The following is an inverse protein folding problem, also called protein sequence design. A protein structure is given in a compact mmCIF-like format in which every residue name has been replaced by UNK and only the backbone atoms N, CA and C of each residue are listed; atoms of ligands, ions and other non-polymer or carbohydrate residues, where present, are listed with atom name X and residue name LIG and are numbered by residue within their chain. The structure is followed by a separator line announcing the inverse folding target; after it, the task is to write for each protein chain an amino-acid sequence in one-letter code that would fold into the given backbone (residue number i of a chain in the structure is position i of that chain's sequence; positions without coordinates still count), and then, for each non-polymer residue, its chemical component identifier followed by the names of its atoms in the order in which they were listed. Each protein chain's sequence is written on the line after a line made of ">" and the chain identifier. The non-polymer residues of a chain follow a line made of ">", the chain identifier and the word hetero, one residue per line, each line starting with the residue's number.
data_IF_675788116877
#
_entry.id   IF_675788116877
#
_cell.length_a   1.000
_cell.length_b   1.000
_cell.length_c   1.000
_cell.angle_alpha   90.00
_cell.angle_beta   90.00
_cell.angle_gamma   90.00
#
_symmetry.space_group_name_H-M   'P 1'
#
loop_
_entity.id
_entity.type
_entity.pdbx_description
1 polymer ?
#
# COMPACT_ATOMS: atom_id res chain seq x y z
N UNK A 1 12.36 20.50 13.48
CA UNK A 1 13.29 19.76 12.33
C UNK A 1 13.24 21.30 12.07
N UNK A 2 14.40 21.47 10.97
CA UNK A 2 14.67 22.84 10.39
C UNK A 2 13.79 23.04 9.55
N UNK A 3 13.17 24.27 9.22
CA UNK A 3 12.37 24.39 7.74
C UNK A 3 13.06 24.50 6.69
N UNK A 4 12.22 23.89 5.94
CA UNK A 4 12.99 24.28 4.37
C UNK A 4 12.54 24.95 3.71
N UNK A 5 13.30 25.33 2.30
CA UNK A 5 12.62 25.98 1.47
C UNK A 5 13.20 25.88 0.10
N UNK A 6 12.53 25.19 -0.88
CA UNK A 6 13.30 24.60 -2.22
C UNK A 6 12.90 25.48 -3.68
N UNK A 7 14.00 25.43 -4.06
CA UNK A 7 13.90 26.04 -5.62
C UNK A 7 13.42 24.65 -6.91
N UNK A 8 12.32 24.89 -7.19
CA UNK A 8 12.85 24.24 -8.92
C UNK A 8 13.14 25.01 -10.00
N UNK A 9 14.10 24.17 -10.93
CA UNK A 9 14.01 24.62 -12.04
C UNK A 9 14.21 23.17 -12.71
N UNK A 10 13.17 23.27 -13.97
CA UNK A 10 12.82 22.43 -15.17
C UNK A 10 13.17 23.01 -16.33
N UNK A 11 14.14 22.50 -16.98
CA UNK A 11 14.58 22.31 -18.63
C UNK A 11 13.79 21.44 -19.64
N UNK A 12 13.34 22.08 -20.54
CA UNK A 12 12.74 20.70 -21.45
C UNK A 12 13.88 21.54 -22.54
N UNK A 13 14.36 20.86 -23.37
CA UNK A 13 15.40 21.21 -24.48
C UNK A 13 14.67 20.02 -25.72
N UNK A 14 14.21 20.73 -26.75
CA UNK A 14 14.03 20.28 -28.19
C UNK A 14 15.11 19.81 -28.67
N UNK A 15 15.29 18.25 -28.72
CA UNK A 15 16.88 17.75 -29.42
C UNK A 15 17.23 18.15 -30.88
N UNK A 16 15.81 18.61 -31.92
CA UNK A 16 15.64 18.59 -33.02
C UNK A 16 16.30 20.70 -33.34
N UNK A 17 15.87 21.29 -32.56
CA UNK A 17 15.87 22.81 -32.85
C UNK A 17 16.87 23.36 -31.69
N UNK A 18 17.30 22.55 -30.72
CA UNK A 18 18.50 23.43 -29.73
C UNK A 18 17.29 23.87 -28.76
N UNK A 19 16.30 24.38 -28.67
CA UNK A 19 15.31 25.56 -28.02
C UNK A 19 15.40 24.88 -26.81
N UNK A 20 15.56 25.46 -25.68
CA UNK A 20 15.23 25.09 -24.06
C UNK A 20 13.72 25.97 -23.88
N UNK A 21 13.32 25.23 -23.26
CA UNK A 21 12.16 25.86 -21.95
C UNK A 21 12.45 25.66 -21.13
N UNK A 22 12.25 26.34 -19.90
CA UNK A 22 12.98 26.97 -18.65
C UNK A 22 11.72 27.19 -17.73
N UNK A 23 11.24 26.54 -16.95
CA UNK A 23 10.70 27.05 -15.46
C UNK A 23 10.78 27.38 -14.41
N UNK A 24 10.94 27.94 -13.35
CA UNK A 24 11.21 27.85 -12.28
C UNK A 24 10.08 28.36 -10.86
N UNK A 25 9.83 27.12 -9.71
CA UNK A 25 9.17 27.23 -9.00
C UNK A 25 9.60 27.01 -7.75
N UNK A 26 8.73 27.13 -6.68
CA UNK A 26 9.06 26.67 -5.50
C UNK A 26 8.32 25.94 -4.43
N UNK A 27 8.66 25.19 -3.70
CA UNK A 27 8.13 24.01 -2.90
C UNK A 27 7.13 24.54 -1.97
N UNK A 28 6.17 23.75 -1.33
CA UNK A 28 6.11 23.36 0.33
C UNK A 28 6.52 22.28 0.40
N UNK A 29 6.98 21.84 1.68
CA UNK A 29 7.75 20.71 2.56
C UNK A 29 6.20 19.89 3.12
N UNK A 30 6.48 19.19 3.07
CA UNK A 30 5.64 18.19 3.86
C UNK A 30 5.98 17.83 5.27
N UNK A 31 4.87 17.02 5.52
CA UNK A 31 5.29 16.16 7.23
C UNK A 31 5.85 15.23 6.96
N UNK A 32 6.44 14.57 6.10
CA UNK A 32 7.02 13.38 5.76
C UNK A 32 8.09 12.47 6.76
N UNK A 33 9.26 13.48 6.63
CA UNK A 33 10.69 13.34 7.39
C UNK A 33 10.65 13.63 8.76
N UNK A 34 9.53 14.09 8.98
CA UNK A 34 9.01 14.58 10.41
C UNK A 34 8.41 13.52 11.08
N UNK A 35 7.24 12.91 10.32
CA UNK A 35 6.70 11.84 10.76
C UNK A 35 7.14 10.38 10.88
N UNK A 36 7.99 10.30 10.01
CA UNK A 36 8.84 8.77 9.87
C UNK A 36 10.18 9.33 10.69
N UNK A 37 10.80 9.59 11.21
CA UNK A 37 11.46 10.09 12.37
C UNK A 37 10.88 10.36 13.95
N UNK A 38 9.71 11.04 13.93
CA UNK A 38 8.72 11.28 15.30
C UNK A 38 8.04 10.49 16.19
N UNK A 39 7.23 9.54 15.05
CA UNK A 39 6.52 8.86 15.51
C UNK A 39 6.69 7.16 15.04
N UNK A 40 6.54 6.69 16.40
CA UNK A 40 6.94 4.76 16.41
C UNK A 40 6.10 3.92 16.89
N UNK A 41 4.98 3.64 16.23
CA UNK A 41 3.78 2.85 16.05
C UNK A 41 4.10 1.77 16.83
N UNK A 42 3.46 0.83 17.49
CA UNK A 42 4.08 -0.12 18.58
C UNK A 42 5.28 -0.09 18.38
N UNK A 43 6.32 0.57 19.38
CA UNK A 43 7.58 0.51 19.38
C UNK A 43 8.49 -0.09 17.85
N UNK A 44 7.73 0.22 16.78
CA UNK A 44 8.85 -0.54 15.73
C UNK A 44 10.14 -0.38 15.97
N UNK A 45 11.09 0.85 16.35
CA UNK A 45 12.12 1.49 16.56
C UNK A 45 12.90 0.75 17.82
N UNK A 46 12.38 -0.06 18.37
CA UNK A 46 12.94 -0.48 20.04
C UNK A 46 13.06 -1.87 19.60
N UNK A 47 13.99 -2.93 19.77
CA UNK A 47 14.15 -4.31 19.94
C UNK A 47 13.17 -5.19 20.84
N UNK A 48 11.79 -4.94 20.53
CA UNK A 48 11.04 -5.30 21.58
C UNK A 48 10.48 -7.14 21.52
N UNK A 49 10.88 -7.53 20.93
CA UNK A 49 11.43 -9.62 20.64
C UNK A 49 12.49 -9.95 20.65
N UNK A 50 12.05 -11.19 21.02
CA UNK A 50 13.60 -12.16 21.73
C UNK A 50 14.35 -12.43 20.97
N UNK A 51 14.15 -12.99 19.79
CA UNK A 51 15.24 -13.37 19.01
C UNK A 51 14.78 -13.62 17.47
N UNK A 52 15.95 -13.16 16.58
CA UNK A 52 16.00 -13.42 15.34
C UNK A 52 14.77 -12.07 14.29
N UNK A 53 14.75 -10.92 14.66
CA UNK A 53 14.27 -9.94 13.84
C UNK A 53 15.07 -9.40 12.77
N UNK A 54 14.68 -9.06 11.94
CA UNK A 54 15.07 -8.31 10.48
C UNK A 54 14.93 -7.17 10.58
N UNK A 55 15.58 -6.58 10.69
CA UNK A 55 15.59 -4.72 10.89
C UNK A 55 16.45 -3.87 9.85
N UNK A 56 15.68 -2.82 9.51
CA UNK A 56 16.38 -1.87 8.65
C UNK A 56 17.39 -1.24 8.85
N UNK A 57 18.85 -1.32 8.27
CA UNK A 57 20.34 -0.21 8.65
C UNK A 57 20.12 0.87 8.10
N UNK A 58 19.05 1.86 9.34
CA UNK A 58 19.04 2.86 9.01
C UNK A 58 20.18 3.99 7.53
N UNK A 59 21.15 3.58 8.81
CA UNK A 59 22.13 4.57 7.89
C UNK A 59 23.04 4.17 6.47
N UNK A 60 22.14 2.81 6.27
CA UNK A 60 22.26 2.59 4.75
C UNK A 60 21.21 3.29 4.12
N UNK A 61 19.75 2.73 4.53
CA UNK A 61 18.39 2.81 3.30
C UNK A 61 18.06 3.96 3.69
N UNK A 62 17.86 5.22 4.95
CA UNK A 62 17.07 5.99 4.86
C UNK A 62 18.26 7.36 5.32
N UNK A 63 19.03 7.21 6.07
CA UNK A 63 20.30 8.73 6.72
C UNK A 63 21.26 8.59 5.74
N UNK A 64 21.70 9.54 5.32
CA UNK A 64 21.43 11.09 5.88
C UNK A 64 20.24 11.25 5.33
N UNK A 65 19.23 12.08 5.89
CA UNK A 65 17.74 13.32 5.18
C UNK A 65 18.30 12.53 3.67
N UNK A 66 19.04 13.73 3.06
CA UNK A 66 19.41 13.98 2.18
C UNK A 66 20.69 12.72 1.26
N UNK A 67 21.00 12.24 0.28
CA UNK A 67 19.82 12.16 -0.54
C UNK A 67 18.68 10.79 -0.21
N UNK A 68 18.68 10.26 1.01
CA UNK A 68 17.88 8.80 1.15
C UNK A 68 16.83 8.93 1.29
N UNK A 69 16.07 9.72 2.72
CA UNK A 69 14.84 10.29 2.97
C UNK A 69 14.14 10.86 1.93
N UNK A 70 14.87 12.02 1.02
CA UNK A 70 14.43 12.83 0.46
C UNK A 70 15.62 12.56 -0.75
N UNK A 71 15.85 11.75 -2.07
CA UNK A 71 16.86 11.10 -2.39
C UNK A 71 15.59 11.08 -3.97
N UNK A 72 14.71 10.89 -4.26
CA UNK A 72 14.12 10.81 -5.36
C UNK A 72 12.89 12.15 -5.84
N UNK A 73 12.64 11.70 -7.24
CA UNK A 73 11.58 12.59 -7.45
C UNK A 73 10.44 11.97 -8.43
N UNK A 74 9.44 12.57 -7.76
CA UNK A 74 7.77 12.10 -8.61
C UNK A 74 7.60 13.07 -9.57
N UNK A 75 6.73 12.82 -10.83
CA UNK A 75 6.29 13.76 -11.48
C UNK A 75 4.95 13.74 -12.02
N UNK A 76 3.74 14.74 -11.69
CA UNK A 76 2.65 14.17 -11.39
C UNK A 76 1.90 15.10 -12.72
N UNK A 77 0.64 14.00 -13.61
CA UNK A 77 0.11 14.59 -14.37
C UNK A 77 -0.46 16.02 -14.08
N UNK A 78 -1.11 16.01 -13.36
CA UNK A 78 -2.30 16.81 -12.59
C UNK A 78 -1.43 17.50 -11.48
N UNK A 79 -2.24 18.62 -10.96
CA UNK A 79 -1.66 19.74 -9.83
C UNK A 79 -2.26 18.64 -8.28
N UNK A 80 -1.18 18.76 -7.72
CA UNK A 80 -1.30 18.82 -6.21
C UNK A 80 -2.16 19.24 -5.08
N UNK A 81 -2.82 18.83 -4.46
CA UNK A 81 -3.09 19.66 -2.86
C UNK A 81 -1.95 19.87 -2.27
N UNK A 82 -1.93 21.63 -2.23
CA UNK A 82 -1.36 22.07 -0.96
C UNK A 82 -1.39 21.51 0.01
N UNK A 83 -1.03 20.53 1.16
CA UNK A 83 -1.20 20.41 2.26
C UNK A 83 0.14 20.13 3.09
N UNK A 84 0.56 20.01 4.22
CA UNK A 84 1.78 19.68 4.68
C UNK A 84 1.16 17.84 4.92
N UNK A 85 -0.12 17.75 5.35
CA UNK A 85 -0.66 16.25 5.36
C UNK A 85 -0.71 15.41 4.19
N UNK A 86 -0.57 15.73 3.23
CA UNK A 86 -1.14 15.31 2.15
C UNK A 86 0.36 14.55 1.25
N UNK A 87 0.57 13.43 1.91
CA UNK A 87 1.47 12.75 1.57
C UNK A 87 1.56 11.38 0.70
N UNK A 88 0.06 11.22 -0.15
CA UNK A 88 0.19 10.28 -1.18
C UNK A 88 -1.37 10.65 -1.80
N UNK A 89 -0.60 11.15 -2.85
CA UNK A 89 -2.04 12.18 -3.73
C UNK A 89 -2.77 10.72 -3.66
N UNK A 90 -4.32 11.02 -4.28
CA UNK A 90 -5.31 9.89 -5.12
C UNK A 90 -4.49 9.01 -5.75
N UNK A 91 -4.62 7.70 -6.48
CA UNK A 91 -4.26 6.83 -7.38
C UNK A 91 -4.94 7.45 -8.48
N UNK A 92 -5.79 8.24 -8.92
CA UNK A 92 -6.75 8.87 -10.16
C UNK A 92 -5.25 9.58 -10.65
N UNK A 93 -4.02 10.10 -9.71
CA UNK A 93 -3.10 11.09 -9.81
C UNK A 93 -1.74 10.53 -9.79
N UNK A 94 -1.45 8.87 -10.14
CA UNK A 94 -0.64 8.72 -10.45
C UNK A 94 0.59 9.24 -11.39
N UNK A 95 1.86 9.32 -10.37
CA UNK A 95 3.16 9.92 -11.37
C UNK A 95 3.65 9.12 -12.98
N UNK A 96 3.33 10.13 -13.65
CA UNK A 96 4.24 10.11 -15.08
C UNK A 96 5.58 9.32 -15.32
N UNK A 97 6.46 10.29 -14.46
CA UNK A 97 7.32 9.71 -14.71
C UNK A 97 8.16 9.92 -12.92
N UNK A 98 9.73 9.58 -12.77
CA UNK A 98 10.22 9.65 -11.66
C UNK A 98 11.68 9.19 -11.90
N UNK A 99 12.31 9.59 -10.66
CA UNK A 99 13.68 9.17 -10.82
C UNK A 99 14.53 8.92 -9.21
N UNK A 100 15.54 8.20 -8.87
CA UNK A 100 15.94 8.18 -7.82
C UNK A 100 17.00 8.82 -7.19
N UNK A 101 17.60 8.50 -6.38
CA UNK A 101 19.23 8.59 -6.26
C UNK A 101 20.30 8.38 -6.90
N UNK A 102 19.77 7.58 -8.15
CA UNK A 102 21.34 7.05 -9.05
C UNK A 102 20.92 6.94 -10.23
N UNK A 103 21.41 6.24 -11.12
CA UNK A 103 21.61 6.21 -12.79
C UNK A 103 20.56 5.18 -13.09
N UNK A 104 19.18 5.89 -13.94
CA UNK A 104 18.23 4.33 -14.43
C UNK A 104 18.92 3.63 -15.30
N UNK A 105 19.34 2.51 -14.51
CA UNK A 105 20.52 0.93 -15.45
C UNK A 105 19.23 0.06 -15.82
N UNK A 106 17.77 0.67 -15.91
CA UNK A 106 17.02 -0.38 -16.66
C UNK A 106 16.30 0.00 -18.04
N UNK A 107 15.56 -0.77 -18.73
CA UNK A 107 14.35 -0.22 -19.54
C UNK A 107 13.36 0.57 -19.30
N UNK A 108 12.90 0.88 -17.88
CA UNK A 108 12.10 1.76 -17.66
C UNK A 108 11.95 3.20 -18.35
N UNK A 109 11.02 3.32 -19.15
CA UNK A 109 10.85 4.51 -19.52
C UNK A 109 10.27 5.83 -18.60
N UNK A 110 10.12 5.46 -17.30
CA UNK A 110 9.77 6.44 -16.54
C UNK A 110 10.16 6.80 -15.59
N UNK A 111 11.15 6.00 -15.63
CA UNK A 111 12.32 6.42 -14.66
C UNK A 111 13.90 7.23 -15.66
N UNK A 112 13.98 8.29 -14.74
CA UNK A 112 14.89 9.36 -15.00
C UNK A 112 16.40 9.23 -14.21
N UNK A 113 17.28 9.61 -14.69
CA UNK A 113 19.17 9.00 -14.33
C UNK A 113 19.39 10.30 -13.14
N UNK A 114 19.31 10.58 -11.76
CA UNK A 114 20.53 11.52 -10.92
C UNK A 114 21.81 11.58 -11.65
N UNK A 115 22.07 12.72 -12.03
CA UNK A 115 23.32 13.78 -12.84
C UNK A 115 24.28 12.90 -10.94
N UNK A 116 25.06 12.44 -10.89
CA UNK A 116 25.77 12.02 -9.89
C UNK A 116 26.72 13.35 -9.08
N UNK A 117 27.52 13.72 -10.93
CA UNK A 117 28.18 14.80 -10.63
C UNK A 117 27.54 16.62 -10.37
N UNK A 118 26.68 16.80 -11.03
CA UNK A 118 25.80 17.85 -10.34
C UNK A 118 25.21 17.72 -9.15
N UNK A 119 24.74 16.82 -8.66
CA UNK A 119 24.07 16.48 -7.62
C UNK A 119 25.14 16.34 -6.05
N UNK A 120 25.18 17.07 -5.39
CA UNK A 120 25.76 17.52 -4.02
C UNK A 120 25.01 18.19 -3.09
N UNK A 121 25.57 18.17 -1.71
CA UNK A 121 25.38 18.61 -0.39
C UNK A 121 25.93 19.83 -0.85
N UNK A 122 25.29 20.90 -0.08
CA UNK A 122 25.39 22.19 -0.02
C UNK A 122 25.77 22.46 1.79
N UNK A 123 26.39 23.65 1.73
CA UNK A 123 26.20 23.84 3.47
C UNK A 123 24.98 24.42 4.21
N UNK A 124 23.88 24.14 3.71
CA UNK A 124 22.78 24.24 3.93
C UNK A 124 21.53 23.37 3.46
N UNK A 125 21.68 22.88 2.44
CA UNK A 125 21.01 22.02 2.10
C UNK A 125 21.74 20.91 1.29
N UNK A 126 20.76 20.27 0.37
CA UNK A 126 21.02 19.62 -0.97
C UNK A 126 20.99 20.54 -2.17
N UNK A 127 21.48 20.06 -3.44
CA UNK A 127 21.31 20.29 -4.89
C UNK A 127 21.06 18.78 -5.37
N UNK A 128 19.87 18.55 -5.61
CA UNK A 128 19.43 17.18 -7.05
C UNK A 128 19.33 17.68 -8.10
N UNK A 129 20.08 16.77 -9.20
CA UNK A 129 20.01 17.00 -10.67
C UNK A 129 19.22 16.05 -11.01
N UNK A 130 18.36 15.78 -11.93
CA UNK A 130 18.07 14.61 -12.81
C UNK A 130 17.77 14.86 -14.01
N UNK A 131 18.45 13.52 -14.76
CA UNK A 131 18.14 14.07 -16.23
C UNK A 131 17.31 12.74 -17.03
N UNK A 132 16.33 13.06 -17.84
CA UNK A 132 15.81 12.49 -19.01
C UNK A 132 15.52 12.72 -20.20
N UNK A 133 16.24 11.26 -20.33
CA UNK A 133 16.38 11.76 -22.29
C UNK A 133 14.99 11.75 -22.83
N UNK A 134 15.34 11.45 -24.12
CA UNK A 134 13.81 11.82 -25.56
C UNK A 134 12.97 10.12 -24.98
N UNK A 135 13.40 9.42 -24.42
CA UNK A 135 12.47 8.53 -24.49
C UNK A 135 11.84 8.22 -23.07
N UNK A 136 12.63 8.93 -22.22
CA UNK A 136 12.25 9.08 -20.50
C UNK A 136 11.13 9.94 -20.29
N UNK A 137 10.38 9.49 -19.32
CA UNK A 137 9.51 10.63 -18.61
C UNK A 137 8.76 11.26 -19.61
N UNK A 138 8.14 10.86 -21.13
CA UNK A 138 6.98 11.31 -21.02
C UNK A 138 5.97 11.71 -20.98
N UNK A 139 5.05 12.75 -21.00
CA UNK A 139 3.99 12.85 -20.26
C UNK A 139 3.74 14.65 -20.43
N UNK A 140 2.52 14.48 -19.71
CA UNK A 140 2.04 16.08 -19.12
C UNK A 140 2.54 15.91 -17.75
N UNK A 141 3.46 17.28 -17.34
CA UNK A 141 4.04 17.22 -16.15
C UNK A 141 3.07 18.38 -15.51
N UNK A 142 2.31 18.96 -14.38
CA UNK A 142 1.78 19.86 -13.64
C UNK A 142 1.81 19.72 -12.39
N UNK A 143 3.02 18.86 -11.77
CA UNK A 143 3.38 19.04 -10.40
C UNK A 143 4.78 18.19 -10.37
N UNK A 144 5.21 18.31 -9.59
CA UNK A 144 6.75 17.56 -8.97
C UNK A 144 6.94 17.53 -7.03
N UNK A 145 7.26 16.40 -7.09
CA UNK A 145 7.29 16.40 -5.32
C UNK A 145 8.63 15.27 -5.10
N UNK A 146 9.46 15.96 -4.09
CA UNK A 146 10.46 15.01 -3.63
C UNK A 146 9.91 14.04 -2.86
N UNK A 147 10.46 12.48 -3.03
CA UNK A 147 10.30 11.67 -2.65
C UNK A 147 11.69 10.59 -1.91
N UNK A 148 11.62 9.60 -0.85
CA UNK A 148 12.83 8.96 -0.62
C UNK A 148 13.27 8.28 -2.12
N UNK A 149 14.66 7.68 -1.61
CA UNK A 149 15.17 7.14 -3.04
C UNK A 149 14.49 6.16 -3.37
N UNK A 150 14.24 5.30 -2.93
CA UNK A 150 13.31 3.98 -2.81
C UNK A 150 11.75 4.44 -3.54
N UNK A 151 10.92 5.51 -3.48
CA UNK A 151 9.79 6.11 -4.11
C UNK A 151 10.34 6.60 -5.44
N UNK A 152 11.30 6.88 -5.38
CA UNK A 152 11.94 7.41 -6.50
C UNK A 152 12.29 6.41 -7.91
N UNK A 153 12.71 5.63 -7.27
CA UNK A 153 13.23 3.98 -8.10
C UNK A 153 11.98 2.95 -8.80
N UNK A 154 10.80 2.98 -8.33
CA UNK A 154 9.88 2.28 -8.88
C UNK A 154 8.45 3.06 -8.34
N UNK A 155 8.34 4.03 -7.74
CA UNK A 155 6.96 4.71 -7.24
C UNK A 155 6.08 3.36 -6.55
N UNK A 156 5.25 3.30 -7.10
CA UNK A 156 4.17 1.78 -6.50
C UNK A 156 4.35 1.30 -7.02
N UNK A 157 5.14 0.47 -8.28
CA UNK A 157 5.32 -0.62 -8.47
C UNK A 157 5.46 0.20 -10.26
N UNK A 158 6.60 -0.60 -11.63
CA UNK A 158 6.82 -0.31 -12.92
C UNK A 158 6.89 -1.42 -13.42
N UNK A 159 6.74 -1.17 -14.76
CA UNK A 159 7.46 -2.03 -15.87
C UNK A 159 8.47 -3.03 -15.48
N UNK A 160 9.67 -2.48 -14.68
CA UNK A 160 10.62 -3.21 -13.90
C UNK A 160 10.81 -4.12 -13.15
N UNK A 161 10.03 -3.59 -11.81
CA UNK A 161 10.47 -3.87 -10.54
C UNK A 161 9.55 -3.56 -9.72
N UNK A 162 9.13 -4.01 -8.38
CA UNK A 162 8.18 -4.03 -7.70
C UNK A 162 8.04 -3.26 -5.86
N UNK A 163 9.12 -3.70 -5.66
CA UNK A 163 9.96 -4.50 -4.44
C UNK A 163 10.31 -3.28 -3.37
N UNK A 164 10.14 -2.01 -4.30
CA UNK A 164 10.62 -0.94 -3.71
C UNK A 164 9.86 -0.08 -3.16
N UNK A 165 8.57 -0.41 -3.07
CA UNK A 165 7.51 0.65 -2.63
C UNK A 165 6.91 0.55 -1.24
N UNK A 166 7.55 -0.94 -0.48
CA UNK A 166 7.07 -0.95 0.61
C UNK A 166 7.99 -1.52 1.19
N UNK A 167 9.41 -0.76 2.16
CA UNK A 167 10.30 -0.82 2.37
C UNK A 167 10.09 -2.02 3.81
N UNK A 168 10.76 -2.95 3.95
CA UNK A 168 10.48 -3.53 4.99
C UNK A 168 11.51 -2.38 6.07
N UNK A 169 11.09 -2.19 7.38
CA UNK A 169 11.95 -1.40 8.18
C UNK A 169 11.65 -2.56 9.73
N UNK A 170 10.79 -3.76 9.75
CA UNK A 170 10.90 -4.67 10.69
C UNK A 170 10.21 -5.66 10.78
N UNK A 171 10.80 -7.10 10.87
CA UNK A 171 9.51 -8.30 10.82
C UNK A 171 9.94 -8.27 12.05
N UNK A 172 9.16 -8.82 13.40
CA UNK A 172 8.77 -9.31 14.60
C UNK A 172 8.92 -10.71 14.04
N UNK A 173 9.38 -11.30 15.06
CA UNK A 173 9.27 -12.99 15.33
C UNK A 173 7.92 -13.08 16.44
N UNK A 174 6.46 -13.85 16.28
CA UNK A 174 5.82 -14.15 17.49
C UNK A 174 5.81 -15.43 17.64
N UNK A 175 6.01 -15.54 18.86
CA UNK A 175 6.01 -16.47 20.07
C UNK A 175 4.85 -16.53 20.49
N UNK A 176 3.79 -16.72 19.80
CA UNK A 176 2.32 -16.54 20.59
C UNK A 176 1.58 -18.62 20.06
N UNK A 177 0.97 -18.93 21.11
CA UNK A 177 -0.33 -19.78 21.01
C UNK A 177 -1.26 -19.37 19.96
N UNK A 178 -0.99 -20.56 19.22
CA UNK A 178 -2.33 -20.27 17.68
C UNK A 178 -3.38 -20.20 18.32
N UNK A 179 -3.99 -19.89 19.07
CA UNK A 179 -5.42 -19.45 19.02
C UNK A 179 -5.48 -18.19 19.01
N UNK A 180 -4.57 -17.47 20.16
CA UNK A 180 -4.07 -15.58 19.62
C UNK A 180 -3.18 -15.65 18.26
N UNK A 181 -3.05 -16.72 17.65
CA UNK A 181 -2.42 -16.62 15.81
C UNK A 181 -3.65 -16.36 15.02
N UNK A 182 -4.95 -17.52 15.40
CA UNK A 182 -5.73 -16.93 14.51
C UNK A 182 -7.00 -15.68 14.88
N UNK A 183 -6.06 -15.23 16.50
CA UNK A 183 -6.83 -13.69 16.25
C UNK A 183 -6.03 -12.85 15.81
N UNK A 184 -4.82 -12.93 15.83
CA UNK A 184 -4.55 -11.82 14.88
C UNK A 184 -4.60 -12.04 13.62
N UNK A 185 -4.72 -13.42 13.10
CA UNK A 185 -4.10 -13.29 11.59
C UNK A 185 -6.04 -13.39 10.84
N UNK A 186 -7.10 -13.06 11.77
CA UNK A 186 -8.08 -12.68 11.04
C UNK A 186 -8.49 -10.88 11.53
N UNK A 187 -7.61 -10.67 11.72
CA UNK A 187 -7.81 -9.22 12.05
C UNK A 187 -7.99 -8.25 10.55
N UNK A 188 -9.29 -7.14 10.71
CA UNK A 188 -9.43 -6.89 9.35
C UNK A 188 -9.83 -5.03 9.40
N UNK A 189 -8.86 -4.71 10.68
CA UNK A 189 -9.14 -3.43 11.01
C UNK A 189 -7.98 -3.37 12.43
N UNK A 190 -7.37 -2.06 12.25
CA UNK A 190 -6.54 -1.31 13.27
C UNK A 190 -6.78 -0.02 13.43
N UNK A 191 -7.21 0.86 14.64
CA UNK A 191 -7.35 1.96 14.82
C UNK A 191 -6.28 2.55 15.63
N UNK A 192 -5.38 2.94 15.03
CA UNK A 192 -4.05 3.39 15.88
C UNK A 192 -4.16 4.71 17.02
N UNK A 193 -5.08 5.45 16.62
CA UNK A 193 -5.01 6.24 17.23
C UNK A 193 -5.61 6.18 18.75
N UNK A 194 -6.80 5.01 18.72
CA UNK A 194 -7.26 4.55 19.75
C UNK A 194 -6.47 3.38 20.43
N UNK A 195 -5.90 2.91 19.72
CA UNK A 195 -4.93 1.59 19.89
C UNK A 195 -6.01 0.11 19.95
N UNK A 196 -6.94 0.26 19.40
CA UNK A 196 -7.60 -1.18 19.37
C UNK A 196 -7.46 -1.86 17.67
N UNK A 197 -7.77 -2.97 17.75
CA UNK A 197 -7.57 -4.03 17.21
C UNK A 197 -9.09 -4.43 16.93
N UNK A 198 -9.77 -5.22 15.75
CA UNK A 198 -11.33 -5.89 15.57
C UNK A 198 -10.63 -7.08 14.49
N UNK A 199 -10.99 -7.81 15.44
CA UNK A 199 -10.78 -9.42 14.95
C UNK A 199 -12.23 -9.97 14.48
N UNK A 200 -12.63 -10.76 13.46
CA UNK A 200 -13.96 -10.97 13.11
C UNK A 200 -13.48 -12.62 13.28
N UNK A 201 -14.07 -13.65 13.53
CA UNK A 201 -14.48 -14.79 13.80
C UNK A 201 -15.72 -15.62 13.15
N UNK A 202 -15.44 -16.60 12.07
CA UNK A 202 -16.93 -17.56 11.69
C UNK A 202 -16.87 -18.59 12.90
N UNK A 203 -18.26 -18.81 12.95
CA UNK A 203 -18.23 -20.74 13.21
C UNK A 203 -19.72 -20.65 13.21
N UNK A 204 -19.82 -22.27 12.34
CA UNK A 204 -20.74 -22.71 12.17
C UNK A 204 -22.30 -21.43 11.53
N UNK A 205 -23.05 -20.91 12.03
CA UNK A 205 -24.15 -19.81 11.91
C UNK A 205 -23.73 -18.42 12.55
N UNK A 206 -22.43 -18.33 13.61
CA UNK A 206 -22.18 -17.10 13.84
C UNK A 206 -21.20 -16.22 13.95
N UNK A 207 -21.09 -15.10 13.49
CA UNK A 207 -19.73 -14.03 13.19
C UNK A 207 -19.74 -13.34 14.23
N UNK A 208 -18.62 -13.58 14.82
CA UNK A 208 -17.98 -12.80 16.18
C UNK A 208 -17.27 -11.91 15.99
N UNK A 209 -17.45 -10.58 16.33
CA UNK A 209 -16.57 -9.37 16.60
C UNK A 209 -15.60 -9.62 17.88
N UNK A 210 -14.50 -9.54 17.85
CA UNK A 210 -13.98 -9.22 19.34
C UNK A 210 -12.86 -7.58 18.78
N UNK A 211 -12.98 -6.68 19.97
CA UNK A 211 -12.20 -5.70 20.16
C UNK A 211 -11.59 -5.90 20.93
N UNK A 212 -9.91 -5.81 20.34
CA UNK A 212 -8.59 -5.79 21.65
C UNK A 212 -8.28 -4.46 21.81
N UNK A 213 -7.72 -4.28 22.69
CA UNK A 213 -6.33 -3.19 22.97
C UNK A 213 -5.64 -3.49 22.30
N UNK A 214 -4.34 -2.76 22.06
CA UNK A 214 -3.35 -3.01 21.13
C UNK A 214 -2.32 -1.96 21.52
N UNK A 215 -1.28 -2.15 22.34
CA UNK A 215 -0.09 -1.13 22.87
C UNK A 215 0.44 -0.47 21.16
N UNK A 216 -0.04 0.94 21.00
CA UNK A 216 0.16 1.42 19.72
C UNK A 216 1.40 2.55 19.95
N UNK A 217 0.67 4.14 20.74
CA UNK A 217 1.37 5.17 20.76
C UNK A 217 1.46 5.26 22.49
N UNK A 218 0.80 4.32 23.46
CA UNK A 218 0.52 4.40 24.87
C UNK A 218 0.89 3.25 25.21
N UNK A 219 1.27 3.06 26.04
CA UNK A 219 1.57 1.39 26.64
C UNK A 219 1.20 1.57 28.45
N UNK A 220 0.31 0.67 29.01
CA UNK A 220 0.41 0.01 30.07
C UNK A 220 1.35 -0.56 31.19
N UNK A 221 1.55 -0.12 32.00
CA UNK A 221 2.47 -0.89 33.11
C UNK A 221 2.54 -2.14 32.85
N UNK A 222 2.22 -3.07 32.39
CA UNK A 222 2.21 -4.56 32.42
C UNK A 222 2.04 -5.32 30.89
N UNK A 223 1.45 -4.05 30.12
CA UNK A 223 1.56 -4.48 28.47
C UNK A 223 3.21 -4.53 28.11
N UNK A 224 3.54 -5.53 27.01
CA UNK A 224 4.28 -5.53 26.28
C UNK A 224 4.28 -5.08 24.85
N UNK A 225 5.22 -4.86 24.08
CA UNK A 225 4.80 -4.52 22.41
C UNK A 225 5.38 -5.98 21.57
N UNK A 226 5.84 -7.21 22.00
CA UNK A 226 6.13 -8.07 21.07
C UNK A 226 4.48 -8.98 20.86
N UNK A 227 3.33 -7.85 20.80
CA UNK A 227 2.25 -8.49 20.31
C UNK A 227 1.21 -9.65 21.35
N UNK A 228 1.85 -9.99 22.39
CA UNK A 228 1.96 -11.20 23.55
C UNK A 228 0.16 -10.76 24.37
N UNK A 229 0.72 -9.22 24.39
CA UNK A 229 -0.28 -8.66 25.44
C UNK A 229 -1.49 -7.92 24.89
N UNK A 230 -2.16 -8.70 24.03
CA UNK A 230 -3.54 -8.01 23.55
C UNK A 230 -4.70 -8.53 24.63
N UNK A 231 -5.42 -6.90 24.94
CA UNK A 231 -6.33 -7.33 26.42
C UNK A 231 -7.76 -7.30 25.30
N UNK A 232 -8.66 -8.31 25.37
CA UNK A 232 -9.79 -8.01 25.05
C UNK A 232 -10.80 -7.61 26.03
N UNK A 233 -11.17 -6.57 25.17
CA UNK A 233 -11.86 -5.33 25.71
C UNK A 233 -13.74 -5.80 25.63
N UNK A 234 -14.34 -6.12 24.34
CA UNK A 234 -15.51 -6.57 24.34
C UNK A 234 -16.01 -8.16 22.95
N UNK A 235 -16.60 -8.44 23.10
CA UNK A 235 -16.78 -9.73 22.29
C UNK A 235 -18.40 -9.48 21.66
N UNK A 236 -18.66 -8.77 20.44
CA UNK A 236 -20.49 -9.52 19.80
C UNK A 236 -20.48 -10.33 19.12
N UNK A 237 -21.31 -11.51 19.61
CA UNK A 237 -21.66 -12.74 18.81
C UNK A 237 -23.26 -12.27 17.60
N UNK A 238 -23.16 -12.54 16.70
CA UNK A 238 -24.31 -12.16 15.81
C UNK A 238 -25.04 -13.59 14.95
N UNK A 239 -25.60 -13.33 15.25
CA UNK A 239 -26.34 -15.38 14.92
C UNK A 239 -27.48 -14.81 13.40
N UNK A 240 -26.03 -15.48 12.67
CA UNK A 240 -27.06 -15.73 11.06
C UNK A 240 -27.41 -16.67 10.62
N UNK A 241 -28.42 -16.73 9.78
CA UNK A 241 -29.80 -17.27 9.53
C UNK A 241 -29.18 -17.80 8.14
N UNK A 242 -28.48 -16.91 7.08
CA UNK A 242 -28.31 -17.11 5.48
C UNK A 242 -26.61 -17.14 5.62
N UNK A 243 -25.75 -16.18 6.37
CA UNK A 243 -24.50 -16.13 5.66
C UNK A 243 -24.14 -17.57 6.57
N UNK A 244 -23.15 -18.12 5.89
CA UNK A 244 -21.91 -19.16 6.69
C UNK A 244 -20.85 -18.88 5.19
N UNK A 245 -19.79 -19.73 5.93
CA UNK A 245 -18.75 -20.25 5.01
C UNK A 245 -19.00 -21.42 4.05
N UNK A 246 -18.93 -21.62 2.99
CA UNK A 246 -19.11 -22.49 2.35
C UNK A 246 -17.53 -23.21 2.96
N UNK A 247 -17.55 -24.69 2.39
CA UNK A 247 -16.16 -25.93 2.50
C UNK A 247 -16.43 -26.02 4.16
N UNK A 248 -15.90 -26.74 4.47
CA UNK A 248 -16.01 -28.05 5.90
C UNK A 248 -14.71 -27.80 6.14
N UNK A 249 -13.59 -28.46 5.46
CA UNK A 249 -12.23 -28.43 5.74
C UNK A 249 -11.29 -27.68 5.63
N UNK A 250 -11.29 -26.52 4.55
CA UNK A 250 -11.25 -25.02 4.48
C UNK A 250 -12.38 -24.74 4.15
N UNK A 251 -12.80 -23.81 5.39
CA UNK A 251 -13.80 -22.66 4.56
C UNK A 251 -13.45 -21.42 3.86
N UNK A 252 -14.02 -21.46 2.84
CA UNK A 252 -14.14 -20.22 1.90
C UNK A 252 -14.83 -19.18 2.14
N UNK A 253 -13.96 -18.18 2.50
CA UNK A 253 -14.73 -17.21 3.04
C UNK A 253 -13.48 -15.93 3.72
N UNK A 254 -13.88 -14.69 3.49
CA UNK A 254 -13.36 -13.52 4.22
C UNK A 254 -14.02 -12.69 4.56
N UNK A 255 -13.45 -11.93 6.09
CA UNK A 255 -13.93 -10.55 6.08
C UNK A 255 -13.00 -9.25 5.43
N UNK A 256 -13.28 -8.09 5.75
CA UNK A 256 -13.11 -6.82 4.91
C UNK A 256 -13.95 -5.85 5.58
N UNK A 257 -12.47 -4.80 5.52
CA UNK A 257 -13.03 -3.67 5.98
C UNK A 257 -13.42 -3.31 4.35
N UNK A 258 -14.37 -2.20 4.57
CA UNK A 258 -14.64 -1.68 3.08
C UNK A 258 -14.72 -0.40 3.34
N UNK A 259 -14.19 0.49 4.29
CA UNK A 259 -13.47 1.63 4.69
C UNK A 259 -14.81 3.14 4.55
N UNK A 260 -15.87 2.48 4.56
CA UNK A 260 -17.12 2.56 4.25
C UNK A 260 -18.33 3.28 5.45
N UNK A 261 -17.55 2.80 7.04
CA UNK A 261 -18.50 2.43 8.12
C UNK A 261 -19.12 1.54 8.48
N UNK A 262 -18.48 0.11 7.26
CA UNK A 262 -18.82 -1.57 7.14
C UNK A 262 -17.78 -2.29 7.60
N UNK A 263 -18.13 -3.38 7.87
CA UNK A 263 -17.17 -4.75 7.85
C UNK A 263 -17.89 -5.26 6.77
N UNK A 264 -17.58 -6.04 6.02
CA UNK A 264 -18.51 -7.14 4.80
C UNK A 264 -17.47 -8.58 5.22
N UNK A 265 -18.42 -9.51 5.41
CA UNK A 265 -18.26 -11.17 4.78
C UNK A 265 -18.72 -11.45 3.77
N UNK A 266 -17.78 -11.99 3.19
CA UNK A 266 -18.10 -12.77 1.70
C UNK A 266 -17.53 -14.57 1.80
N UNK A 267 -18.98 -14.92 0.94
CA UNK A 267 -18.14 -16.28 0.85
C UNK A 267 -18.82 -17.26 -0.76
N UNK A 268 -18.00 -17.65 -1.42
CA UNK A 268 -18.28 -18.39 -2.56
C UNK A 268 -17.31 -19.06 -2.73
N UNK A 269 -17.96 -20.54 -3.78
CA UNK A 269 -17.19 -21.50 -4.10
C UNK A 269 -16.40 -21.17 -5.53
N UNK A 270 -15.21 -21.21 -6.16
CA UNK A 270 -14.50 -20.80 -7.34
C UNK A 270 -15.31 -21.23 -8.14
N UNK A 271 -15.71 -21.19 -9.10
CA UNK A 271 -16.23 -21.46 -10.23
C UNK A 271 -15.88 -20.31 -11.80
N UNK A 272 -16.18 -22.01 -13.03
CA UNK A 272 -14.95 -21.97 -14.31
C UNK A 272 -16.30 -21.68 -15.88
N UNK A 273 -17.48 -21.87 -14.50
CA UNK A 273 -18.27 -21.26 -15.98
C UNK A 273 -19.63 -21.11 -14.98
N UNK A 274 -20.64 -20.39 -15.53
CA UNK A 274 -22.32 -20.31 -15.22
C UNK A 274 -22.15 -19.20 -14.58
N UNK A 275 -23.16 -19.32 -13.52
CA UNK A 275 -23.55 -18.07 -12.07
C UNK A 275 -22.83 -18.66 -11.14
N UNK A 276 -21.91 -17.49 -10.41
CA UNK A 276 -21.51 -17.64 -9.13
C UNK A 276 -22.43 -17.56 -8.04
N UNK A 277 -23.07 -17.95 -7.04
CA UNK A 277 -23.25 -17.81 -5.62
C UNK A 277 -22.23 -17.19 -4.67
N UNK A 278 -22.73 -15.91 -3.74
CA UNK A 278 -21.97 -15.53 -3.06
C UNK A 278 -22.67 -15.21 -1.90
N UNK A 279 -22.23 -15.60 -0.75
CA UNK A 279 -22.82 -15.31 0.47
C UNK A 279 -22.58 -14.13 1.10
N UNK A 280 -23.13 -13.47 1.46
CA UNK A 280 -22.85 -11.81 2.31
C UNK A 280 -23.48 -11.77 3.38
N UNK A 281 -22.57 -11.03 4.21
CA UNK A 281 -22.93 -10.31 5.52
C UNK A 281 -22.14 -8.57 5.72
N UNK A 282 -22.85 -7.19 5.72
CA UNK A 282 -23.04 -6.38 6.21
C UNK A 282 -23.05 -6.14 7.06
N UNK A 283 -21.74 -5.45 8.17
CA UNK A 283 -22.26 -5.36 9.64
C UNK A 283 -21.77 -3.85 10.08
N UNK A 284 -22.89 -3.30 10.23
CA UNK A 284 -22.34 -1.63 11.12
C UNK A 284 -21.03 -1.24 11.83
N UNK A 285 -20.13 -0.98 11.76
CA UNK A 285 -19.07 -0.85 12.67
C UNK A 285 -19.71 -0.14 13.85
N UNK A 286 -20.19 1.12 13.54
CA UNK A 286 -20.62 1.61 15.24
C UNK A 286 -21.98 0.84 16.17
N UNK A 287 -22.56 0.59 15.89
CA UNK A 287 -23.46 -0.35 16.62
C UNK A 287 -24.25 -2.04 16.28
N UNK A 288 -22.97 -2.36 15.45
CA UNK A 288 -22.86 -3.71 15.13
C UNK A 288 -24.38 -4.33 14.34
N UNK A 289 -25.24 -3.80 14.43
CA UNK A 289 -26.41 -4.29 13.31
C UNK A 289 -26.05 -4.67 12.09
N UNK A 290 -26.69 -5.75 11.31
CA UNK A 290 -26.38 -6.44 10.26
C UNK A 290 -27.45 -6.38 9.72
N UNK A 291 -27.00 -6.91 7.99
CA UNK A 291 -28.19 -7.32 7.24
C UNK A 291 -26.75 -8.66 6.44
N UNK A 292 -27.55 -9.66 5.77
CA UNK A 292 -26.91 -11.13 5.10
C UNK A 292 -27.72 -11.02 4.01
N UNK A 293 -27.68 -12.02 3.05
CA UNK A 293 -27.84 -12.48 1.95
C UNK A 293 -27.16 -13.50 0.95
N UNK A 294 -27.78 -13.59 0.03
CA UNK A 294 -26.75 -14.18 -1.53
C UNK A 294 -27.49 -13.35 -2.75
N UNK A 295 -26.36 -13.62 -3.52
CA UNK A 295 -26.13 -12.80 -4.49
C UNK A 295 -26.28 -14.47 -5.52
N UNK A 296 -26.98 -14.06 -6.36
CA UNK A 296 -26.56 -14.85 -8.02
C UNK A 296 -25.91 -13.97 -8.69
N UNK A 297 -24.90 -14.37 -9.25
CA UNK A 297 -23.87 -13.11 -10.21
C UNK A 297 -23.71 -13.70 -11.70
N UNK A 298 -24.95 -13.42 -12.20
CA UNK A 298 -24.65 -13.74 -13.55
C UNK A 298 -23.46 -14.11 -14.49
N UNK A 299 -23.53 -15.08 -15.08
CA UNK A 299 -21.68 -15.35 -15.80
C UNK A 299 -20.67 -15.12 -15.30
N UNK A 300 -20.29 -15.03 -13.66
CA UNK A 300 -19.04 -14.29 -13.68
C UNK A 300 -18.53 -15.48 -12.72
N UNK A 301 -17.39 -15.81 -13.58
CA UNK A 301 -16.41 -16.79 -12.73
C UNK A 301 -15.18 -16.20 -11.67
N UNK A 302 -15.57 -16.73 -10.87
CA UNK A 302 -14.70 -16.03 -9.75
C UNK A 302 -13.97 -17.44 -9.18
N UNK A 303 -12.84 -17.05 -8.82
CA UNK A 303 -12.12 -17.40 -7.27
C UNK A 303 -12.53 -17.39 -6.38
N UNK A 304 -12.42 -18.28 -5.07
CA UNK A 304 -12.99 -18.01 -3.93
C UNK A 304 -12.45 -16.74 -3.54
N UNK A 305 -13.68 -16.06 -2.49
CA UNK A 305 -12.88 -14.59 -2.87
C UNK A 305 -11.98 -14.71 -1.57
N UNK A 306 -11.57 -15.33 -1.10
CA UNK A 306 -10.42 -16.30 -0.09
C UNK A 306 -10.79 -17.36 0.74
N UNK A 307 -9.77 -17.58 1.93
CA UNK A 307 -10.10 -18.34 2.89
C UNK A 307 -9.25 -18.07 4.06
N UNK A 308 -10.01 -18.74 5.03
CA UNK A 308 -9.47 -18.66 6.83
C UNK A 308 -9.67 -20.22 7.17
N UNK A 309 -8.68 -20.92 7.66
CA UNK A 309 -8.36 -22.14 8.30
C UNK A 309 -7.77 -22.28 9.46
N UNK A 310 -8.45 -22.32 10.50
CA UNK A 310 -7.72 -22.33 11.49
C UNK A 310 -7.38 -23.92 11.87
N UNK A 311 -5.41 -23.72 11.81
CA UNK A 311 -5.41 -25.27 12.21
C UNK A 311 -4.84 -25.61 13.35
N UNK A 312 -4.81 -26.51 14.20
CA UNK A 312 -4.06 -26.54 15.19
C UNK A 312 -2.48 -26.51 15.07
N UNK A 313 -1.87 -26.30 14.03
CA UNK A 313 -0.55 -26.38 14.38
C UNK A 313 0.46 -24.16 13.82
N UNK A 314 -0.84 -24.09 12.78
CA UNK A 314 -0.68 -22.75 12.20
C UNK A 314 -1.84 -22.25 11.32
N UNK A 315 -1.86 -21.12 11.17
CA UNK A 315 -3.36 -20.90 10.72
C UNK A 315 -2.96 -20.54 9.48
N UNK A 316 -4.19 -20.98 8.32
CA UNK A 316 -3.72 -20.94 6.62
C UNK A 316 -5.10 -19.98 6.22
N UNK A 317 -4.24 -18.79 5.33
CA UNK A 317 -5.02 -17.99 4.85
C UNK A 317 -5.00 -17.64 3.44
N UNK A 318 -5.86 -17.32 2.29
CA UNK A 318 -5.69 -16.90 1.47
C UNK A 318 -6.82 -15.66 1.15
N UNK A 319 -6.04 -14.43 0.56
CA UNK A 319 -6.86 -13.39 0.28
C UNK A 319 -6.66 -13.11 -1.34
N UNK A 320 -7.97 -13.08 -1.50
CA UNK A 320 -8.29 -13.18 -3.03
C UNK A 320 -9.41 -11.71 -3.73
N UNK A 321 -9.34 -11.05 -2.57
CA UNK A 321 -10.57 -10.16 -2.72
C UNK A 321 -10.49 -8.56 -1.81
N UNK A 322 -10.56 -7.76 -2.22
CA UNK A 322 -10.96 -6.35 -1.27
C UNK A 322 -11.83 -5.83 -1.60
N UNK A 323 -12.52 -4.64 -1.02
CA UNK A 323 -13.77 -3.77 -0.91
C UNK A 323 -12.94 -2.41 -0.78
N UNK A 324 -13.80 -1.74 -2.14
CA UNK A 324 -12.74 -0.31 -2.03
C UNK A 324 -14.29 0.62 -2.87
N UNK A 325 -14.42 1.74 -2.34
CA UNK A 325 -15.90 2.70 -2.51
C UNK A 325 -17.12 2.02 -3.03
N UNK A 326 -17.41 0.79 -1.67
CA UNK A 326 -18.89 0.31 -1.93
C UNK A 326 -18.87 -0.67 -2.71
N UNK A 327 -17.76 -1.37 -2.99
CA UNK A 327 -17.69 -2.25 -4.89
C UNK A 327 -16.35 -3.36 -4.29
N UNK A 328 -16.76 -4.92 -4.11
CA UNK A 328 -15.95 -6.33 -3.88
C UNK A 328 -15.42 -6.08 -4.82
N UNK A 329 -13.89 -6.09 -5.26
CA UNK A 329 -12.92 -6.73 -5.78
C UNK A 329 -12.52 -8.42 -5.96
N UNK A 330 -13.11 -8.60 -6.85
CA UNK A 330 -12.13 -10.33 -6.90
C UNK A 330 -11.72 -10.84 -7.96
N UNK A 331 -10.69 -11.47 -7.95
CA UNK A 331 -10.14 -12.27 -8.88
C UNK A 331 -11.40 -13.06 -9.77
N UNK A 332 -10.65 -12.87 -10.88
CA UNK A 332 -11.76 -13.80 -11.62
C UNK A 332 -11.19 -15.13 -11.87
N UNK A 333 -12.12 -16.19 -12.45
CA UNK A 333 -11.42 -17.98 -12.38
C UNK A 333 -10.07 -18.09 -13.17
N UNK A 334 -10.18 -17.37 -14.31
CA UNK A 334 -9.08 -17.63 -15.26
C UNK A 334 -7.96 -16.79 -15.83
N UNK A 335 -7.46 -16.22 -14.32
CA UNK A 335 -6.57 -14.89 -14.24
C UNK A 335 -6.12 -13.93 -15.21
N UNK A 336 -7.33 -13.46 -15.60
CA UNK A 336 -7.73 -12.68 -16.92
C UNK A 336 -8.44 -11.26 -16.34
N UNK A 337 -8.41 -11.09 -15.13
CA UNK A 337 -8.97 -9.71 -15.10
C UNK A 337 -9.65 -10.08 -12.92
N UNK A 338 -10.27 -8.91 -12.90
CA UNK A 338 -10.66 -9.02 -11.42
C UNK A 338 -12.31 -8.24 -11.98
N UNK A 339 -13.40 -8.85 -11.32
CA UNK A 339 -14.84 -8.57 -10.97
C UNK A 339 -14.40 -7.51 -10.51
N UNK A 340 -15.25 -6.24 -10.44
CA UNK A 340 -15.54 -5.36 -9.38
C UNK A 340 -17.24 -5.81 -9.20
N UNK A 341 -17.84 -5.91 -8.37
CA UNK A 341 -19.54 -5.85 -7.50
C UNK A 341 -19.96 -5.06 -6.67
N UNK A 342 -20.75 -4.14 -7.09
CA UNK A 342 -21.77 -3.37 -6.35
C UNK A 342 -22.07 -4.18 -4.76
N UNK A 343 -21.53 -3.79 -3.93
CA UNK A 343 -22.49 -4.42 -2.30
C UNK A 343 -23.34 -3.77 -2.17
N UNK A 344 -24.01 -2.88 -2.70
CA UNK A 344 -25.48 -3.09 -2.55
C UNK A 344 -26.58 -3.22 -3.81
N UNK A 345 -25.61 -3.23 -4.99
CA UNK A 345 -26.52 -4.16 -6.28
C UNK A 345 -25.89 -5.33 -6.48
N UNK A 346 -26.69 -6.64 -6.43
CA UNK A 346 -25.64 -7.46 -7.04
C UNK A 346 -25.72 -8.07 -8.83
N UNK A 347 -26.69 -6.90 -9.28
CA UNK A 347 -26.86 -6.94 -10.88
C UNK A 347 -25.78 -5.79 -11.44
N UNK A 348 -25.09 -4.91 -10.92
CA UNK A 348 -24.23 -4.04 -10.91
C UNK A 348 -22.80 -4.77 -10.62
N UNK A 349 -22.04 -5.62 -12.21
CA UNK A 349 -20.84 -6.47 -11.83
C UNK A 349 -20.04 -6.00 -13.24
N UNK A 350 -19.20 -5.25 -12.97
CA UNK A 350 -17.99 -5.18 -14.70
C UNK A 350 -17.09 -5.99 -14.47
N UNK A 351 -16.39 -6.77 -15.40
CA UNK A 351 -15.41 -7.26 -14.89
C UNK A 351 -13.76 -6.18 -15.90
N UNK A 352 -12.98 -6.28 -14.91
CA UNK A 352 -11.92 -5.23 -15.10
C UNK A 352 -11.11 -6.30 -15.94
N UNK A 353 -10.78 -6.36 -16.93
CA UNK A 353 -9.97 -7.23 -17.67
C UNK A 353 -8.42 -6.86 -17.58
N UNK A 354 -7.27 -7.55 -17.66
CA UNK A 354 -5.97 -7.15 -17.65
C UNK A 354 -5.59 -6.49 -18.57
N UNK A 355 -5.96 -7.33 -19.30
CA UNK A 355 -5.32 -6.95 -21.27
C UNK A 355 -3.77 -7.35 -21.75
N UNK A 356 -3.28 -8.46 -20.70
CA UNK A 356 -2.14 -8.95 -20.70
C UNK A 356 -1.95 -10.32 -20.22
N UNK A 357 -1.35 -10.90 -20.42
CA UNK A 357 -1.25 -12.24 -19.68
C UNK A 357 -0.67 -12.47 -18.54
N UNK A 358 -1.50 -12.38 -17.09
CA UNK A 358 -1.08 -12.23 -16.00
C UNK A 358 0.12 -13.53 -15.50
N UNK A 359 0.85 -13.69 -14.67
CA UNK A 359 1.52 -14.91 -13.93
C UNK A 359 0.96 -15.48 -12.57
N UNK A 360 -0.43 -14.89 -12.76
CA UNK A 360 -1.49 -15.48 -11.70
C UNK A 360 -1.03 -15.93 -10.34
N UNK A 361 0.22 -14.88 -9.54
CA UNK A 361 0.76 -15.14 -8.55
C UNK A 361 0.51 -14.26 -7.64
N UNK A 362 0.69 -14.92 -6.16
CA UNK A 362 0.59 -14.40 -4.77
C UNK A 362 1.09 -12.97 -4.82
N UNK A 363 1.37 -11.70 -4.39
CA UNK A 363 1.66 -10.86 -4.06
C UNK A 363 3.00 -10.61 -3.35
N UNK A 364 2.97 -11.64 -1.79
CA UNK A 364 3.53 -12.45 -1.29
C UNK A 364 4.19 -13.62 -1.95
N UNK A 365 5.40 -13.57 -0.79
CA UNK A 365 6.08 -14.75 -0.74
C UNK A 365 4.77 -16.23 -0.35
N UNK A 366 5.29 -17.46 -1.42
CA UNK A 366 4.44 -18.73 -0.98
C UNK A 366 4.72 -19.23 0.54
N UNK A 367 3.76 -19.29 0.82
CA UNK A 367 3.65 -19.87 2.19
C UNK A 367 1.86 -20.35 2.81
N UNK A 368 2.05 -20.41 4.32
CA UNK A 368 0.64 -20.74 4.27
C UNK A 368 -0.34 -19.87 4.65
N UNK A 369 0.36 -18.59 4.67
CA UNK A 369 -0.54 -16.85 4.41
C UNK A 369 -0.48 -16.76 2.96
N UNK A 370 -1.16 -16.05 2.30
CA UNK A 370 -1.27 -15.91 0.48
C UNK A 370 -2.02 -14.84 0.48
N UNK A 371 -1.91 -13.68 -0.08
CA UNK A 371 -2.61 -12.62 -0.70
C UNK A 371 -2.71 -12.41 -1.93
N UNK A 372 -3.45 -12.33 -3.10
CA UNK A 372 -3.45 -11.80 -4.23
C UNK A 372 -3.95 -10.56 -4.38
N UNK A 373 -4.66 -10.17 -4.05
CA UNK A 373 -5.40 -9.04 -3.84
C UNK A 373 -5.03 -7.81 -2.51
N UNK A 374 -4.63 -6.88 -2.56
CA UNK A 374 -4.39 -5.85 -1.35
C UNK A 374 -4.52 -4.39 -1.39
N UNK A 375 -5.05 -3.74 -0.51
CA UNK A 375 -5.36 -2.33 -0.92
C UNK A 375 -4.20 -1.60 0.20
N UNK A 376 -3.58 -0.46 -0.59
CA UNK A 376 -2.62 0.12 -0.68
C UNK A 376 -3.54 1.75 -0.72
N UNK A 377 -3.69 2.30 0.64
CA UNK A 377 -4.44 3.54 0.10
C UNK A 377 -5.52 3.08 -0.50
N UNK A 378 -5.84 4.12 -1.80
CA UNK A 378 -7.30 3.67 -2.30
C UNK A 378 -6.16 2.91 -3.94
N UNK A 379 -5.49 2.55 -3.96
CA UNK A 379 -4.88 1.83 -4.81
C UNK A 379 -5.10 0.02 -4.23
N UNK A 380 -5.24 -0.55 -5.41
CA UNK A 380 -5.78 -2.26 -5.81
C UNK A 380 -4.46 -2.44 -6.30
N UNK A 381 -3.53 -3.28 -5.28
CA UNK A 381 -2.07 -3.91 -5.96
C UNK A 381 -2.27 -5.42 -6.23
N UNK A 382 -1.61 -6.21 -7.30
CA UNK A 382 -1.30 -7.69 -7.18
C UNK A 382 -0.02 -7.92 -7.52
N UNK A 383 0.31 -9.35 -8.42
CA UNK A 383 1.70 -9.73 -8.51
C UNK A 383 2.34 -8.64 -9.61
N UNK A 384 1.62 -8.88 -10.26
CA UNK A 384 2.29 -8.25 -11.93
C UNK A 384 1.28 -6.98 -12.23
N UNK A 385 0.00 -6.35 -11.28
CA UNK A 385 -0.37 -4.90 -11.49
C UNK A 385 -0.84 -4.25 -10.36
N UNK A 386 -1.06 -2.84 -10.62
CA UNK A 386 -2.52 -2.63 -9.99
C UNK A 386 -3.58 -1.61 -10.18
N UNK A 387 -4.49 -1.63 -10.04
CA UNK A 387 -6.10 -1.23 -10.19
C UNK A 387 -6.19 0.24 -9.42
N UNK A 388 -6.06 1.47 -10.18
CA UNK A 388 -6.03 3.22 -9.62
C UNK A 388 -7.84 3.04 -9.34
N UNK A 389 -7.64 4.30 -8.55
CA UNK A 389 -9.38 5.02 -7.77
C UNK A 389 -10.47 4.82 -8.99
N UNK A 390 -9.85 4.97 -10.63
CA UNK A 390 -10.95 5.28 -11.34
C UNK A 390 -11.09 3.88 -12.14
N UNK A 391 -10.53 2.49 -12.08
CA UNK A 391 -10.85 1.18 -12.15
C UNK A 391 -9.74 1.03 -13.34
N UNK A 392 -9.22 1.62 -13.70
CA UNK A 392 -7.78 1.82 -14.80
C UNK A 392 -6.61 0.55 -14.33
N UNK A 393 -6.95 -0.52 -15.15
CA UNK A 393 -5.75 -1.65 -14.98
C UNK A 393 -4.21 -1.52 -15.43
N UNK A 394 -3.31 -1.54 -14.49
CA UNK A 394 -1.57 -0.91 -15.10
C UNK A 394 -1.13 -1.98 -14.85
N UNK A 395 -0.69 -2.43 -15.72
CA UNK A 395 0.66 -3.36 -15.54
C UNK A 395 1.93 -3.41 -14.94
N UNK A 396 2.37 -3.98 -14.04
CA UNK A 396 3.43 -3.56 -13.58
C UNK A 396 4.34 -5.35 -14.10
N UNK A 397 5.69 -5.22 -13.36
CA UNK A 397 6.70 -6.20 -13.38
C UNK A 397 6.04 -7.08 -12.29
N UNK A 398 6.04 -8.32 -12.88
CA UNK A 398 5.53 -9.60 -11.94
C UNK A 398 6.41 -9.94 -10.60
N UNK A 399 6.46 -9.36 -9.49
CA UNK A 399 7.11 -9.73 -8.21
C UNK A 399 6.15 -10.04 -7.26
N UNK A 400 6.97 -10.23 -5.90
CA UNK A 400 6.55 -10.19 -4.91
C UNK A 400 7.23 -8.76 -3.93
N UNK A 401 6.00 -8.46 -3.50
CA UNK A 401 6.09 -7.00 -2.98
C UNK A 401 5.90 -7.20 -1.61
N UNK A 402 5.65 -8.04 -1.00
CA UNK A 402 5.60 -8.41 0.75
C UNK A 402 5.74 -9.52 0.72
N UNK A 403 6.67 -9.79 2.17
CA UNK A 403 6.43 -11.19 3.08
C UNK A 403 5.18 -11.74 3.28
N UNK A 404 5.17 -13.36 3.44
CA UNK A 404 3.59 -14.06 3.94
C UNK A 404 2.89 -13.13 4.66
N UNK A 405 1.64 -12.76 3.83
CA UNK A 405 0.72 -11.97 4.35
C UNK A 405 -0.55 -12.68 4.52
N UNK A 406 -1.13 -12.26 6.10
CA UNK A 406 -2.07 -13.04 6.20
C UNK A 406 -3.36 -12.07 6.62
N UNK A 407 -3.01 -10.82 6.69
CA UNK A 407 -4.06 -10.19 7.19
C UNK A 407 -3.84 -9.05 5.68
N UNK A 408 -5.18 -7.71 5.95
CA UNK A 408 -4.60 -6.67 4.91
C UNK A 408 -3.78 -6.18 5.38
N UNK A 409 -3.38 -4.65 4.74
CA UNK A 409 -2.02 -4.12 4.92
C UNK A 409 -3.22 -2.66 5.83
N UNK A 410 -2.11 -2.49 7.08
CA UNK A 410 -2.98 -1.39 7.80
C UNK A 410 -2.01 -0.04 7.71
N UNK A 411 -2.25 0.76 6.91
CA UNK A 411 -1.97 1.83 6.94
C UNK A 411 -2.06 3.08 8.09
N UNK A 412 -0.99 3.60 8.36
CA UNK A 412 -1.09 4.43 9.87
C UNK A 412 -0.03 5.63 9.10
N UNK A 413 0.11 6.80 8.32
CA UNK A 413 0.59 8.05 8.00
C UNK A 413 1.39 7.10 7.07
N UNK A 414 2.41 7.38 7.28
CA UNK A 414 4.11 6.32 6.28
C UNK A 414 3.57 4.88 6.46
N UNK A 415 3.58 4.63 7.60
CA UNK A 415 3.54 3.23 7.87
C UNK A 415 2.55 2.08 7.06
N UNK A 416 3.42 1.41 7.82
CA UNK A 416 2.09 -0.03 6.96
C UNK A 416 2.44 -0.66 7.50
N UNK A 417 1.53 -1.72 8.10
CA UNK A 417 1.76 -2.92 8.90
C UNK A 417 0.70 -4.21 8.33
N UNK A 418 1.09 -5.69 9.01
CA UNK A 418 0.54 -6.30 8.72
C UNK A 418 0.88 -7.71 9.07
N UNK A 419 0.32 -8.95 9.91
CA UNK A 419 0.49 -10.21 10.20
C UNK A 419 0.57 -11.02 9.21
N UNK A 420 1.06 -11.89 8.96
CA UNK A 420 1.39 -13.28 8.34
C UNK A 420 2.23 -14.42 8.65
N UNK A 421 2.34 -15.25 7.82
CA UNK A 421 3.59 -16.34 8.36
C UNK A 421 3.72 -17.25 7.15
N UNK A 422 4.40 -18.17 7.32
CA UNK A 422 4.62 -19.61 6.97
C UNK A 422 5.28 -20.61 7.50
N UNK A 423 3.59 -21.47 7.68
CA UNK A 423 4.38 -23.65 8.59
C UNK A 423 4.78 -22.89 9.60
N UNK A 424 4.47 -22.18 10.75
CA UNK A 424 5.08 -21.56 11.90
C UNK A 424 6.30 -21.01 12.18
N UNK A 425 6.31 -20.06 11.11
CA UNK A 425 7.20 -19.02 11.12
C UNK A 425 6.08 -17.60 11.14
N UNK A 426 5.67 -17.45 12.12
CA UNK A 426 4.59 -16.26 12.21
C UNK A 426 5.13 -15.01 12.40
N UNK A 427 4.86 -14.20 11.69
CA UNK A 427 5.16 -12.69 12.30
C UNK A 427 4.68 -11.20 11.82
N UNK A 428 4.96 -10.12 12.54
CA UNK A 428 4.30 -9.33 12.14
C UNK A 428 5.37 -8.15 11.57
N UNK A 429 4.97 -7.64 10.47
CA UNK A 429 5.60 -7.32 9.25
C UNK A 429 5.09 -5.80 9.27
N UNK A 430 6.70 -4.81 9.28
CA UNK A 430 6.33 -3.20 9.46
C UNK A 430 6.81 -2.92 8.29
N UNK A 431 5.83 -1.71 7.16
CA UNK A 431 6.90 -1.48 6.30
C UNK A 431 6.79 0.11 6.27
N UNK A 432 7.93 0.87 5.59
CA UNK A 432 7.63 1.94 5.12
C UNK A 432 6.71 2.16 3.46
N UNK A 433 6.01 2.60 3.57
CA UNK A 433 5.49 3.55 2.43
C UNK A 433 6.46 4.33 1.63
N UNK A 434 7.25 3.70 0.60
CA UNK A 434 8.13 4.98 -0.14
C UNK A 434 8.02 5.79 -0.81
N UNK A 435 7.10 5.89 -1.44
CA UNK A 435 6.48 7.03 -2.24
C UNK A 435 5.74 8.04 -2.03
N UNK A 436 5.86 8.82 -0.39
CA UNK A 436 5.28 9.94 0.16
C UNK A 436 6.21 11.09 -0.85
N UNK A 437 5.32 12.09 -0.62
CA UNK A 437 5.69 13.58 -0.89
C UNK A 437 6.61 13.97 0.27
N UNK A 438 7.86 14.21 0.41
CA UNK A 438 8.49 15.44 0.99
C UNK A 438 8.45 16.70 0.54
N UNK A 439 8.11 17.09 -0.84
CA UNK A 439 8.20 18.66 -1.18
C UNK A 439 6.74 18.32 -1.95
N UNK A 440 6.14 19.09 -2.05
CA UNK A 440 5.04 19.61 -3.14
C UNK A 440 5.61 21.19 -3.83
N UNK A 441 5.61 20.60 -4.76
CA UNK A 441 5.65 21.92 -6.18
C UNK A 441 4.55 21.67 -7.10
N UNK A 442 3.26 22.66 -7.54
CA UNK A 442 3.12 22.54 -8.67
C UNK A 442 3.59 23.65 -9.40
N UNK A 443 3.84 23.40 -10.49
CA UNK A 443 3.66 24.33 -11.89
C UNK A 443 2.89 25.42 -12.18
N UNK A 444 3.21 26.48 -12.59
CA UNK A 444 2.41 27.59 -12.97
C UNK A 444 1.70 27.63 -13.76
N UNK A 445 2.33 26.50 -14.87
CA UNK A 445 2.27 26.16 -16.16
C UNK A 445 1.99 24.65 -16.36
N UNK A 446 1.41 23.71 -16.77
CA UNK A 446 1.21 22.49 -17.24
C UNK A 446 3.02 22.23 -18.33
N UNK A 447 3.60 21.57 -18.60
CA UNK A 447 4.63 21.34 -19.94
C UNK A 447 4.19 19.89 -20.30
N UNK A 448 4.81 19.84 -21.44
CA UNK A 448 4.57 18.36 -21.92
C UNK A 448 6.31 18.13 -22.49
N UNK A 449 6.55 16.89 -21.98
CA UNK A 449 7.86 16.13 -22.16
C UNK A 449 7.25 15.07 -23.33
N UNK A 450 8.02 15.00 -24.47
CA UNK A 450 7.93 14.16 -25.37
C UNK A 450 9.06 13.67 -25.93
N UNK A 451 8.69 12.96 -27.25
CA UNK A 451 10.13 11.96 -27.32
C UNK A 451 11.09 12.73 -28.30
N UNK A 452 10.99 14.09 -28.67
CA UNK A 452 11.49 15.21 -29.55
C UNK A 452 12.59 16.07 -28.13
N UNK A 453 12.20 15.72 -27.06
CA UNK A 453 12.61 16.87 -26.16
C UNK A 453 13.47 15.74 -24.98
N UNK A 454 14.81 16.53 -24.40
CA UNK A 454 15.36 16.30 -22.97
C UNK A 454 14.69 16.62 -22.27
N UNK A 455 14.77 16.53 -21.07
CA UNK A 455 14.57 16.85 -19.47
C UNK A 455 15.38 16.98 -18.66
N UNK A 456 16.01 18.06 -17.83
CA UNK A 456 16.72 18.14 -16.95
C UNK A 456 15.99 19.20 -15.59
N UNK A 457 15.88 18.79 -14.45
CA UNK A 457 15.39 19.31 -13.20
C UNK A 457 16.55 19.50 -12.49
N UNK A 458 16.47 20.53 -11.65
CA UNK A 458 17.57 20.98 -10.76
C UNK A 458 16.63 21.41 -10.09
N UNK A 459 16.79 20.86 -8.25
CA UNK A 459 16.15 20.88 -7.38
C UNK A 459 16.91 21.41 -6.30
N UNK A 460 17.01 22.42 -5.98
CA UNK A 460 17.65 22.95 -4.45
C UNK A 460 16.50 23.15 -3.36
N UNK A 461 17.20 22.04 -1.97
CA UNK A 461 16.62 22.31 -0.94
C UNK A 461 17.08 22.43 0.38
N UNK A 462 17.33 23.92 0.59
CA UNK A 462 17.89 24.98 1.89
C UNK A 462 17.32 25.00 3.11
N UNK A 463 17.94 24.76 4.33
CA UNK A 463 17.57 25.26 5.66
C UNK A 463 17.08 26.50 5.44
N UNK A 464 15.61 26.67 6.57
CA UNK A 464 15.82 28.44 6.30
C UNK A 464 15.77 28.51 7.94
N UNK A 465 16.73 29.57 8.52
CA UNK A 465 16.91 29.90 9.58
C UNK A 465 15.74 31.11 9.92
N UNK A 466 14.81 31.05 10.97
CA UNK A 466 13.96 31.42 11.69
C UNK A 466 14.81 32.38 12.25
N UNK A 467 14.71 33.97 12.38
CA UNK A 467 15.13 35.01 12.99
C UNK A 467 14.22 34.79 13.99
N UNK A 468 14.70 34.11 15.57
CA UNK A 468 14.02 34.21 16.58
C UNK A 468 13.66 35.93 17.51
#
# INVERSE_FOLDING_TARGET
>A
MRKYSGNLVLELTDENSGTTETLTETNMVTNAVNDILGINPLALFYKVAGEYDEMVIWNEELLPICPNMIGGILLFPSALTEDANNLYPSSSNLPVAYASNDVNATANVQRGSMNLTESMALEDGYKFVWEFTPSQGNGTIAAVGLTSKHGGANAYGSSAEVDTGLLLLRQNSLSLDVSWLNILFRTVEVDFENGLLYSIAYSSSTVSISRYRIPVFDIGLNEKLDDTTLTLEDTTVLQCSTFSFYGSYTPYGIFLDGGDGYWYGFSNQSNSSGDSTMLWIKIKKDDLTFTEGSWTLSNAHLKAVGSFREDSSYPNTQRNAVVRNGYLYVLGYDDDGVYKINVSNSTDVTFISFGFTSEAKSICTSGSCEARLLMLKDLIIGYDFMIDVNDNMIQTYGGTRTSNLATPLFCYKEYVMGWGGSYGNEYRYNYLLTPYLATICNLSQAVVKNADKTMKITYTLTEVVEST
#
